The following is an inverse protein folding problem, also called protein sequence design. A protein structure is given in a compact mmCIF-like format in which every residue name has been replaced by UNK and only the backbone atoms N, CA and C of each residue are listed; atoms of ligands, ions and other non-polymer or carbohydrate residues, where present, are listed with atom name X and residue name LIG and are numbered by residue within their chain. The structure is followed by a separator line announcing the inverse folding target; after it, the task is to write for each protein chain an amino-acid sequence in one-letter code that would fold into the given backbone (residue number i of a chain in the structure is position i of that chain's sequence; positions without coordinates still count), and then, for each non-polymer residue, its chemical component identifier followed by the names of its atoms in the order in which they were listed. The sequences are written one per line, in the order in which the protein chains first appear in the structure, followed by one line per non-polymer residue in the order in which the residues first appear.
data_IF_846858994709
#
_entry.id   IF_846858994709
#
_cell.length_a   1.000
_cell.length_b   1.000
_cell.length_c   1.000
_cell.angle_alpha   90.00
_cell.angle_beta   90.00
_cell.angle_gamma   90.00
#
_symmetry.space_group_name_H-M   'P 1'
#
loop_
_entity.id
_entity.type
_entity.pdbx_description
1 polymer ?
#
# COMPACT_ATOMS: atom_id res chain seq x y z
N UNK A 1 6.86 10.72 -7.43
CA UNK A 1 6.73 11.47 -5.72
C UNK A 1 7.21 12.55 -5.67
N UNK A 2 8.33 13.18 -6.60
CA UNK A 2 8.77 14.49 -6.41
C UNK A 2 7.34 15.71 -6.06
N UNK A 3 6.69 15.59 -7.43
CA UNK A 3 5.71 16.94 -7.71
C UNK A 3 4.80 16.61 -6.52
N UNK A 4 4.22 15.37 -5.95
CA UNK A 4 3.35 15.41 -4.91
C UNK A 4 4.03 15.88 -3.49
N UNK A 5 5.52 15.85 -3.14
CA UNK A 5 6.22 16.62 -2.58
C UNK A 5 6.04 18.26 -2.76
N UNK A 6 6.24 18.55 -4.02
CA UNK A 6 6.26 20.27 -3.85
C UNK A 6 4.78 20.14 -3.42
N UNK A 7 3.50 19.27 -3.85
CA UNK A 7 2.68 20.04 -4.08
C UNK A 7 2.17 20.20 -1.82
N UNK A 8 2.35 19.02 -1.31
CA UNK A 8 2.18 19.06 -0.04
C UNK A 8 2.68 20.23 0.44
N UNK A 9 4.32 20.26 0.08
CA UNK A 9 4.69 21.74 1.14
C UNK A 9 4.70 23.02 0.40
N UNK A 10 3.70 22.90 -0.40
CA UNK A 10 3.45 24.51 -0.42
C UNK A 10 2.01 25.27 0.24
N UNK A 11 1.52 24.22 0.53
CA UNK A 11 0.77 24.73 2.25
C UNK A 11 1.27 25.15 3.14
N UNK A 12 2.18 24.63 3.53
CA UNK A 12 3.20 25.07 4.95
C UNK A 12 2.00 24.75 6.10
N UNK A 13 1.42 23.49 6.10
CA UNK A 13 0.71 23.24 7.09
C UNK A 13 0.78 21.36 7.42
N UNK A 14 1.03 21.14 8.94
CA UNK A 14 1.00 20.09 9.45
C UNK A 14 -0.85 19.06 8.97
N UNK A 15 -1.60 19.84 8.28
CA UNK A 15 -2.53 19.37 8.55
C UNK A 15 -3.36 18.66 7.04
N UNK A 16 -2.10 19.48 6.29
CA UNK A 16 -1.99 18.67 4.54
C UNK A 16 -1.06 17.93 4.39
N UNK A 17 -1.03 16.59 4.32
CA UNK A 17 -0.32 15.02 4.40
C UNK A 17 -0.53 14.45 3.35
N UNK A 18 -0.04 13.58 3.62
CA UNK A 18 0.05 12.35 2.56
C UNK A 18 -1.21 10.57 3.04
N UNK A 19 -2.41 11.01 2.50
CA UNK A 19 -2.84 9.33 2.60
C UNK A 19 -1.93 8.60 1.40
N UNK A 20 -1.40 7.51 1.61
CA UNK A 20 -0.44 6.68 0.88
C UNK A 20 -1.34 5.36 0.01
N UNK A 21 -1.50 5.44 -0.86
CA UNK A 21 -1.74 3.96 -1.17
C UNK A 21 -0.92 3.39 -2.20
N UNK A 22 -0.80 2.03 -1.73
CA UNK A 22 0.10 0.73 -2.34
C UNK A 22 0.40 0.50 -3.43
N UNK A 23 -1.26 0.48 -3.75
CA UNK A 23 -2.09 -0.48 -5.10
C UNK A 23 -2.06 1.01 -6.20
N UNK A 24 -2.81 1.87 -5.49
CA UNK A 24 -3.09 3.09 -6.54
C UNK A 24 -1.78 3.20 -7.32
N UNK A 25 -0.31 3.40 -6.51
CA UNK A 25 0.81 3.73 -6.60
C UNK A 25 1.68 2.48 -7.86
N UNK A 26 1.33 1.64 -7.83
CA UNK A 26 1.46 0.19 -8.62
C UNK A 26 0.50 0.21 -10.06
N UNK A 27 -0.57 0.92 -10.23
CA UNK A 27 -0.81 1.30 -11.57
C UNK A 27 0.35 1.37 -12.56
N UNK A 28 1.17 2.53 -12.26
CA UNK A 28 2.31 2.82 -13.30
C UNK A 28 3.59 3.02 -12.94
N UNK A 29 4.05 2.79 -10.91
CA UNK A 29 5.14 2.76 -10.69
C UNK A 29 5.44 2.02 -9.77
N UNK A 30 6.14 2.11 -8.61
CA UNK A 30 6.42 1.17 -7.75
C UNK A 30 6.25 1.74 -6.31
N UNK A 31 6.03 1.34 -5.32
CA UNK A 31 5.48 2.00 -3.75
C UNK A 31 7.19 2.08 -3.14
N UNK A 32 7.86 0.92 -3.26
CA UNK A 32 8.91 1.00 -2.72
C UNK A 32 10.15 2.32 -3.08
N UNK A 33 9.70 2.83 -4.04
CA UNK A 33 10.38 4.16 -4.75
C UNK A 33 9.65 5.21 -4.13
N UNK A 34 8.62 5.25 -3.96
CA UNK A 34 7.89 6.63 -3.48
C UNK A 34 7.79 6.64 -1.94
N UNK A 35 8.08 5.40 -1.17
CA UNK A 35 8.02 5.83 0.51
C UNK A 35 9.34 6.83 0.91
N UNK A 36 10.21 6.08 0.43
CA UNK A 36 11.65 7.20 0.52
C UNK A 36 11.66 8.70 0.55
N UNK A 37 10.73 8.86 -0.56
CA UNK A 37 10.85 10.54 -1.15
C UNK A 37 9.74 10.88 -0.23
N UNK A 38 8.39 10.60 -0.18
CA UNK A 38 7.64 10.97 0.47
C UNK A 38 7.74 11.37 2.49
N UNK A 39 8.70 10.31 2.57
CA UNK A 39 8.62 10.24 4.57
C UNK A 39 7.48 10.67 5.24
N UNK A 40 8.31 11.32 6.05
CA UNK A 40 7.18 11.90 6.99
C UNK A 40 6.24 12.56 6.66
N UNK A 41 5.95 12.34 5.55
CA UNK A 41 4.75 13.49 4.85
C UNK A 41 3.70 12.58 4.98
N UNK A 42 4.09 10.74 5.21
CA UNK A 42 2.83 10.01 4.81
C UNK A 42 2.44 10.03 6.33
N UNK A 43 0.98 9.90 6.71
CA UNK A 43 0.28 9.55 7.79
C UNK A 43 -0.36 8.56 7.53
N UNK A 44 -1.38 8.20 6.29
CA UNK A 44 -1.74 7.08 6.79
C UNK A 44 -1.73 6.31 5.66
N UNK A 45 -1.98 4.79 5.49
CA UNK A 45 -1.59 4.00 4.55
C UNK A 45 -2.43 2.85 4.20
N UNK A 46 -3.12 2.94 3.08
CA UNK A 46 -3.71 1.82 2.33
C UNK A 46 -2.98 0.77 2.06
N UNK A 47 -2.67 -0.33 2.65
CA UNK A 47 -2.29 -1.47 1.84
C UNK A 47 -3.33 -1.87 0.63
N UNK A 48 -2.55 -1.89 -0.27
CA UNK A 48 -3.53 -2.76 -1.61
C UNK A 48 -2.85 -3.24 -2.86
N UNK A 49 -3.21 -4.33 -2.58
CA UNK A 49 -2.28 -5.48 -3.58
C UNK A 49 -2.76 -5.33 -4.84
N UNK A 50 -1.82 -4.95 -5.86
CA UNK A 50 -1.88 -5.12 -7.37
C UNK A 50 -0.75 -6.37 -8.30
N UNK A 51 -1.73 -6.56 -9.57
CA UNK A 51 -0.78 -7.33 -10.52
C UNK A 51 -0.80 -6.69 -11.13
N UNK A 52 0.71 -6.52 -12.15
CA UNK A 52 1.21 -6.22 -13.22
C UNK A 52 1.20 -7.36 -14.20
N UNK A 53 0.48 -8.51 -13.97
CA UNK A 53 0.97 -9.53 -14.96
C UNK A 53 -0.31 -9.58 -15.61
N UNK A 54 -0.40 -9.75 -17.08
CA UNK A 54 -1.21 -9.42 -18.14
C UNK A 54 -2.51 -8.21 -17.74
N UNK A 55 -1.33 -6.69 -17.66
CA UNK A 55 -1.76 -5.75 -17.28
C UNK A 55 -2.97 -5.22 -18.02
N UNK A 56 -4.32 -4.98 -18.13
CA UNK A 56 -4.60 -4.31 -18.44
C UNK A 56 -4.87 -3.09 -18.05
N UNK A 57 -4.69 -2.57 -16.42
CA UNK A 57 -4.17 -1.71 -15.68
C UNK A 57 -5.69 -1.39 -14.84
N UNK A 58 -6.83 -2.67 -15.39
CA UNK A 58 -8.57 -1.95 -14.41
C UNK A 58 -8.70 -2.35 -13.64
N UNK A 59 -9.53 -2.42 -13.00
CA UNK A 59 -10.12 -2.75 -11.32
C UNK A 59 -9.45 -4.37 -11.38
N UNK A 60 -9.63 -5.27 -11.82
CA UNK A 60 -9.62 -6.63 -12.17
C UNK A 60 -7.96 -6.74 -11.84
N UNK A 61 -7.21 -5.99 -11.86
CA UNK A 61 -5.58 -5.80 -11.63
C UNK A 61 -5.66 -5.46 -9.90
N UNK A 62 -6.48 -5.37 -9.25
CA UNK A 62 -6.49 -5.57 -8.15
C UNK A 62 -6.15 -6.91 -7.48
N UNK A 63 -5.95 -7.11 -5.89
CA UNK A 63 -5.75 -8.63 -5.51
C UNK A 63 -5.80 -8.51 -4.25
N UNK A 64 -6.23 -9.62 -3.38
CA UNK A 64 -5.90 -10.00 -1.85
C UNK A 64 -4.13 -9.60 -2.21
N UNK A 65 -4.10 -9.26 -0.66
CA UNK A 65 -2.28 -9.09 -0.05
C UNK A 65 -1.82 -10.72 -0.46
N UNK A 66 -0.53 -10.03 -0.91
CA UNK A 66 0.37 -11.44 -1.58
C UNK A 66 -0.21 -12.04 -2.75
N UNK A 67 -1.35 -12.16 -3.25
CA UNK A 67 -1.84 -12.81 -4.58
C UNK A 67 -1.32 -11.54 -5.67
N UNK A 68 -0.79 -10.29 -5.75
CA UNK A 68 -0.04 -10.00 -6.87
C UNK A 68 1.24 -9.81 -7.21
N UNK A 69 2.09 -8.29 -7.39
CA UNK A 69 3.34 -8.82 -8.24
C UNK A 69 3.85 -7.26 -7.14
N UNK A 70 3.25 -7.00 -5.82
CA UNK A 70 4.11 -5.87 -5.18
C UNK A 70 5.31 -6.75 -4.60
N UNK A 71 6.37 -5.73 -4.41
CA UNK A 71 7.24 -5.91 -4.13
C UNK A 71 7.48 -5.75 -2.67
N UNK A 72 6.49 -6.34 -1.24
CA UNK A 72 5.90 -6.15 -0.50
C UNK A 72 7.47 -6.33 0.75
N UNK A 73 8.29 -7.64 0.78
CA UNK A 73 9.62 -7.09 1.64
C UNK A 73 9.96 -6.07 1.24
N UNK A 74 10.08 -4.86 0.04
CA UNK A 74 10.66 -3.81 0.11
C UNK A 74 10.15 -2.90 0.47
N UNK A 75 9.22 -3.05 0.02
CA UNK A 75 7.68 -2.06 0.87
C UNK A 75 7.43 -1.54 2.37
N UNK A 76 7.81 -2.73 2.85
CA UNK A 76 8.10 -2.66 4.53
C UNK A 76 8.92 -2.07 5.02
N UNK A 77 10.12 -2.61 4.53
CA UNK A 77 11.51 -1.97 5.02
C UNK A 77 11.55 -0.92 4.29
N UNK A 78 10.83 -0.09 3.04
CA UNK A 78 10.92 1.55 3.32
C UNK A 78 9.77 2.00 4.20
N UNK A 79 8.89 1.42 4.30
CA UNK A 79 8.08 2.24 5.55
C UNK A 79 8.91 2.10 7.30
N UNK A 80 9.87 1.19 7.46
CA UNK A 80 10.68 0.93 8.79
C UNK A 80 11.61 2.24 8.18
N UNK A 81 12.21 2.26 7.64
CA UNK A 81 13.43 3.11 6.64
C UNK A 81 13.19 4.73 7.12
N UNK A 82 11.60 5.16 6.84
CA UNK A 82 11.07 6.61 6.56
C UNK A 82 10.75 6.48 8.32
N UNK A 83 10.86 5.36 9.43
CA UNK A 83 10.05 5.31 10.71
C UNK A 83 8.66 5.59 11.13
N UNK A 84 7.90 5.10 9.45
CA UNK A 84 6.23 5.07 9.84
C UNK A 84 6.22 4.37 11.09
N UNK A 85 5.53 4.68 11.88
CA UNK A 85 4.19 3.88 12.70
C UNK A 85 2.86 3.96 12.85
N UNK A 86 2.54 4.55 11.73
CA UNK A 86 0.97 4.56 11.63
C UNK A 86 0.36 3.41 11.53
N UNK A 87 -1.26 3.36 10.83
CA UNK A 87 -1.79 2.25 10.81
C UNK A 87 -1.99 1.76 9.38
N UNK A 88 -1.49 0.40 8.94
CA UNK A 88 -1.63 0.28 7.49
C UNK A 88 -3.30 -0.31 7.38
N UNK A 89 -3.86 -0.10 6.76
CA UNK A 89 -5.28 -0.64 6.60
C UNK A 89 -5.42 -1.21 5.37
N UNK A 90 -5.89 -2.41 5.27
CA UNK A 90 -6.11 -3.16 4.32
C UNK A 90 -7.15 -2.25 3.32
N UNK A 91 -6.81 -2.50 1.98
CA UNK A 91 -8.17 -1.78 1.09
C UNK A 91 -8.73 -2.71 -0.30
N UNK A 92 -9.69 -3.08 -0.29
CA UNK A 92 -9.77 -4.18 -1.43
C UNK A 92 -11.44 -3.75 -1.83
N UNK A 93 -11.62 -4.37 -3.36
CA UNK A 93 -12.92 -4.01 -3.88
C UNK A 93 -13.55 -5.32 -4.36
N UNK A 94 -13.21 -6.24 -4.35
CA UNK A 94 -13.99 -7.50 -4.72
C UNK A 94 -13.86 -8.75 -3.63
N UNK A 95 -14.91 -8.49 -2.51
CA UNK A 95 -15.14 -9.89 -1.79
C UNK A 95 -15.33 -10.95 -2.53
N UNK A 96 -15.06 -11.95 -1.67
CA UNK A 96 -15.23 -13.59 -2.17
C UNK A 96 -16.71 -13.57 -2.05
N UNK A 97 -17.93 -13.99 -3.38
CA UNK A 97 -18.89 -14.07 -3.37
C UNK A 97 -19.74 -14.59 -2.78
N UNK A 98 -19.39 -16.12 -2.01
CA UNK A 98 -19.90 -16.49 -0.97
C UNK A 98 -19.08 -17.17 0.25
N UNK A 99 -17.96 -16.57 0.56
CA UNK A 99 -17.60 -16.44 1.33
C UNK A 99 -16.71 -14.95 2.13
N UNK A 100 -17.38 -14.40 1.88
CA UNK A 100 -16.73 -12.36 1.89
C UNK A 100 -15.50 -12.65 3.21
N UNK A 101 -15.85 -13.05 4.54
CA UNK A 101 -15.20 -13.18 5.46
C UNK A 101 -14.02 -13.52 5.72
N UNK A 102 -13.49 -15.02 4.21
CA UNK A 102 -12.57 -15.42 4.54
C UNK A 102 -11.44 -14.47 3.90
N UNK A 103 -11.55 -13.30 2.89
CA UNK A 103 -10.79 -12.21 2.67
C UNK A 103 -10.26 -11.56 3.87
N UNK A 104 -11.05 -11.46 5.04
CA UNK A 104 -10.65 -10.80 6.63
C UNK A 104 -10.07 -12.09 6.98
N UNK A 105 -9.81 -12.71 7.33
CA UNK A 105 -8.74 -14.08 7.69
C UNK A 105 -7.54 -14.28 6.63
N UNK A 106 -8.01 -13.96 5.53
CA UNK A 106 -6.60 -13.93 4.57
C UNK A 106 -5.61 -12.52 4.50
N UNK A 107 -6.58 -11.49 4.93
CA UNK A 107 -5.68 -10.63 5.20
C UNK A 107 -5.12 -10.30 6.27
N UNK A 108 -5.60 -10.68 7.66
CA UNK A 108 -4.97 -10.96 8.73
C UNK A 108 -3.26 -11.87 8.40
N UNK A 109 -3.70 -12.78 8.26
CA UNK A 109 -2.59 -13.84 7.93
C UNK A 109 -1.47 -12.75 6.83
N UNK A 110 -2.05 -12.74 5.81
CA UNK A 110 -0.90 -12.07 5.19
C UNK A 110 -0.13 -10.82 5.63
N UNK A 111 -0.88 -9.98 6.21
CA UNK A 111 0.26 -8.83 7.03
C UNK A 111 0.60 -9.32 8.09
N UNK A 112 0.68 -10.29 8.73
CA UNK A 112 1.49 -11.34 9.58
C UNK A 112 2.59 -11.52 9.11
N UNK A 113 2.58 -12.15 8.44
CA UNK A 113 3.71 -12.92 7.31
C UNK A 113 4.44 -11.38 7.13
N UNK A 114 3.94 -10.35 5.93
CA UNK A 114 4.19 -9.02 5.60
C UNK A 114 5.55 -8.88 6.65
N UNK A 115 4.83 -8.73 8.22
CA UNK A 115 5.60 -7.96 9.57
C UNK A 115 6.38 -9.37 9.94
N UNK A 116 6.17 -10.43 9.87
CA UNK A 116 7.54 -11.39 10.19
C UNK A 116 6.97 -11.72 11.27
N UNK A 117 5.56 -11.68 11.60
CA UNK A 117 5.12 -12.57 12.91
C UNK A 117 4.59 -13.73 13.18
N UNK A 118 4.28 -14.58 14.12
CA UNK A 118 4.45 -15.91 13.80
C UNK A 118 2.65 -15.97 13.43
N UNK A 119 2.55 -16.66 12.86
CA UNK A 119 0.96 -17.40 12.51
C UNK A 119 1.18 -18.83 13.03
#
# INVERSE_FOLDING_TARGET
PMEMNRFVDQFDSEYVQVHFDTGNIMLFQYPEHWIPLLGKRIKNVHLKEFTKKGADHSLESFRPLLDGTTNWPAVIEAFDAVNYRGYLTFEYFHPYAHYPEALIHQTSDSLDRMLGRKV
#
